data_IF_714693892930
#
_entry.id   IF_714693892930
#
_cell.length_a   1.000
_cell.length_b   1.000
_cell.length_c   1.000
_cell.angle_alpha   90.00
_cell.angle_beta   90.00
_cell.angle_gamma   90.00
#
_symmetry.space_group_name_H-M   'P 1'
#
loop_
_entity.id
_entity.type
_entity.pdbx_description
1 polymer ?
#
# COMPACT_ATOMS: atom_id res chain seq x y z
N UNK A 1 17.74 -2.12 -2.53
CA UNK A 1 16.14 -1.87 -1.50
C UNK A 1 15.22 -1.95 -2.55
N UNK A 2 14.13 -2.64 -2.30
CA UNK A 2 13.22 -3.21 -3.16
C UNK A 2 11.93 -2.98 -2.95
N UNK A 3 11.46 -1.75 -3.78
CA UNK A 3 10.35 -0.31 -3.10
C UNK A 3 9.11 -0.85 -4.75
N UNK A 4 7.54 -1.58 -4.11
CA UNK A 4 6.75 -1.95 -4.90
C UNK A 4 5.45 -1.00 -4.56
N UNK A 5 5.09 -0.55 -5.69
CA UNK A 5 3.62 0.60 -5.63
C UNK A 5 2.50 -0.81 -5.74
N UNK A 6 1.61 -0.16 -5.07
CA UNK A 6 0.23 -1.05 -5.00
C UNK A 6 -0.79 -0.18 -5.58
N UNK A 7 -1.30 -0.11 -6.85
CA UNK A 7 -2.21 1.04 -7.17
C UNK A 7 -3.64 0.09 -7.23
N UNK A 8 -4.64 1.13 -6.21
CA UNK A 8 -6.30 0.82 -5.65
C UNK A 8 -6.88 1.32 -7.03
N UNK A 9 -5.93 2.25 -7.70
CA UNK A 9 -6.80 3.12 -8.81
C UNK A 9 -7.71 1.81 -10.05
N UNK A 10 -8.72 2.22 -10.10
CA UNK A 10 -9.33 1.10 -11.49
C UNK A 10 -8.89 1.94 -12.74
N UNK A 11 -8.51 3.25 -12.55
CA UNK A 11 -8.13 4.17 -13.52
C UNK A 11 -6.50 3.74 -14.18
N UNK A 12 -5.69 3.21 -15.22
CA UNK A 12 -4.56 3.21 -15.52
C UNK A 12 -4.51 4.41 -16.17
N UNK A 13 -3.22 4.69 -15.86
CA UNK A 13 -2.64 6.31 -16.15
C UNK A 13 -3.31 7.26 -15.18
N UNK A 14 -4.41 7.12 -14.90
CA UNK A 14 -4.92 8.33 -13.69
C UNK A 14 -3.80 9.00 -12.97
N UNK A 15 -4.82 9.72 -11.88
CA UNK A 15 -3.68 10.54 -11.28
C UNK A 15 -3.11 9.89 -10.22
N UNK A 16 -3.81 8.58 -9.34
CA UNK A 16 -2.96 7.44 -8.58
C UNK A 16 -1.66 7.08 -9.13
N UNK A 17 -2.14 6.34 -9.99
CA UNK A 17 -0.96 5.47 -10.73
C UNK A 17 0.12 6.57 -11.44
N UNK A 18 -0.42 7.80 -11.71
CA UNK A 18 0.77 8.93 -11.80
C UNK A 18 1.84 8.73 -11.13
N UNK A 19 1.66 9.41 -9.93
CA UNK A 19 2.23 10.04 -8.56
C UNK A 19 2.58 8.31 -7.58
N UNK A 20 2.50 7.50 -8.00
CA UNK A 20 2.50 6.26 -7.71
C UNK A 20 4.34 5.93 -8.09
N UNK A 21 3.96 6.07 -9.60
CA UNK A 21 5.03 5.24 -10.43
C UNK A 21 5.62 6.58 -10.27
N UNK A 22 5.77 7.90 -10.24
CA UNK A 22 6.43 9.23 -10.15
C UNK A 22 7.21 8.83 -8.79
N UNK A 23 6.58 8.59 -7.58
CA UNK A 23 7.79 8.14 -6.62
C UNK A 23 8.31 6.94 -6.88
N UNK A 24 8.04 5.72 -7.51
CA UNK A 24 8.88 4.64 -7.85
C UNK A 24 10.26 5.04 -8.65
N UNK A 25 10.05 6.25 -9.62
CA UNK A 25 11.31 6.75 -10.53
C UNK A 25 11.99 7.50 -9.63
N UNK A 26 11.65 8.69 -8.66
CA UNK A 26 12.65 8.78 -7.47
C UNK A 26 13.66 8.02 -6.99
N UNK A 27 12.70 6.29 -6.35
CA UNK A 27 13.17 5.53 -5.54
C UNK A 27 14.54 4.47 -6.15
N UNK A 28 14.33 4.78 -8.20
CA UNK A 28 14.74 3.98 -9.10
C UNK A 28 15.94 4.98 -9.21
N UNK A 29 15.95 6.29 -9.00
CA UNK A 29 17.07 7.12 -9.50
C UNK A 29 18.09 7.03 -8.24
N UNK A 30 18.07 6.46 -7.66
CA UNK A 30 18.33 6.15 -6.07
C UNK A 30 18.72 4.56 -5.93
N UNK A 31 18.68 4.08 -7.05
CA UNK A 31 19.51 2.70 -7.54
C UNK A 31 18.19 1.37 -6.42
N UNK A 32 17.24 2.32 -6.21
CA UNK A 32 15.98 1.20 -5.96
C UNK A 32 16.20 -0.16 -7.12
N UNK A 33 15.62 -1.08 -7.11
CA UNK A 33 14.82 -2.58 -7.03
C UNK A 33 13.62 -1.44 -7.29
N UNK A 34 12.72 -1.60 -8.41
CA UNK A 34 11.32 -1.39 -8.29
C UNK A 34 10.14 -1.92 -8.89
N UNK A 35 8.85 -2.22 -8.41
CA UNK A 35 7.66 -3.05 -8.72
C UNK A 35 6.04 -2.16 -8.79
N UNK A 36 5.51 -2.65 -9.19
CA UNK A 36 4.52 -2.31 -9.53
C UNK A 36 3.11 -3.40 -9.81
N UNK A 37 2.09 -3.11 -9.04
CA UNK A 37 0.93 -3.81 -9.11
C UNK A 37 -0.28 -3.06 -9.35
N UNK A 38 -1.23 -4.01 -10.51
CA UNK A 38 -2.40 -3.00 -9.93
C UNK A 38 -3.68 -3.78 -9.40
N UNK A 39 -4.23 -3.33 -8.11
CA UNK A 39 -5.19 -4.31 -7.64
C UNK A 39 -6.28 -4.52 -8.69
N UNK A 40 -7.20 -3.89 -9.18
CA UNK A 40 -7.83 -3.76 -10.15
C UNK A 40 -7.69 -5.04 -11.54
N UNK A 41 -6.68 -5.52 -12.01
CA UNK A 41 -6.45 -6.91 -12.77
C UNK A 41 -6.56 -7.97 -11.60
N UNK A 42 -6.48 -7.77 -10.52
CA UNK A 42 -6.54 -9.08 -9.50
C UNK A 42 -7.63 -9.86 -9.49
N UNK A 43 -7.46 -10.93 -9.36
CA UNK A 43 -9.03 -11.78 -9.00
C UNK A 43 -8.55 -12.05 -7.64
N UNK A 44 -8.95 -11.35 -6.68
CA UNK A 44 -9.25 -11.48 -5.20
C UNK A 44 -10.60 -11.53 -4.94
N UNK A 45 -11.04 -12.74 -3.60
CA UNK A 45 -11.78 -13.13 -3.19
C UNK A 45 -11.82 -12.07 -1.95
N UNK A 46 -13.24 -12.04 -1.44
CA UNK A 46 -13.35 -11.50 -0.14
C UNK A 46 -13.30 -12.07 1.18
N UNK A 47 -12.27 -11.71 1.98
CA UNK A 47 -12.07 -12.34 3.44
C UNK A 47 -13.17 -12.81 4.06
N UNK A 48 -13.09 -14.56 4.22
CA UNK A 48 -14.53 -15.26 5.05
C UNK A 48 -13.96 -15.14 6.37
N UNK A 49 -13.53 -14.40 6.78
CA UNK A 49 -12.66 -14.37 8.39
C UNK A 49 -13.01 -16.01 9.25
N UNK A 50 -12.33 -17.06 8.47
CA UNK A 50 -12.20 -18.77 8.52
C UNK A 50 -11.75 -18.85 9.86
N UNK A 51 -10.67 -18.22 10.44
CA UNK A 51 -9.90 -17.94 11.58
C UNK A 51 -8.87 -19.21 11.54
N UNK A 52 -8.38 -19.50 10.27
CA UNK A 52 -7.38 -20.65 9.82
C UNK A 52 -5.81 -20.02 9.52
N UNK A 53 -4.84 -20.68 10.04
CA UNK A 53 -3.51 -20.13 9.94
C UNK A 53 -3.26 -21.15 9.20
N UNK A 54 -3.11 -20.99 7.59
CA UNK A 54 -2.78 -22.39 6.67
C UNK A 54 -1.19 -22.60 6.74
N UNK A 55 -0.29 -22.37 7.46
CA UNK A 55 1.41 -22.79 7.66
C UNK A 55 1.55 -23.29 6.10
N UNK A 56 2.41 -22.75 5.43
CA UNK A 56 3.44 -21.55 5.77
C UNK A 56 2.43 -20.81 4.44
N UNK A 57 1.59 -21.04 4.03
CA UNK A 57 0.53 -19.71 3.11
C UNK A 57 -0.19 -19.02 4.14
N UNK A 58 0.08 -17.91 3.26
CA UNK A 58 -1.05 -16.98 4.44
C UNK A 58 -2.72 -17.25 4.41
N UNK A 59 -3.05 -17.71 3.52
CA UNK A 59 -4.22 -17.79 3.31
C UNK A 59 -4.75 -19.24 2.91
N UNK A 60 -6.15 -19.93 2.78
CA UNK A 60 -6.80 -21.29 2.32
C UNK A 60 -7.25 -20.82 0.78
N UNK A 61 -7.41 -19.56 0.50
CA UNK A 61 -8.00 -19.27 -1.12
C UNK A 61 -6.42 -19.37 -1.79
N UNK A 62 -6.52 -19.82 -2.87
CA UNK A 62 -5.33 -19.60 -3.77
C UNK A 62 -5.53 -18.79 -4.68
N UNK A 63 -5.58 -17.36 -5.10
CA UNK A 63 -5.71 -16.49 -5.55
C UNK A 63 -5.23 -15.68 -6.10
N UNK A 64 -5.27 -14.71 -6.76
CA UNK A 64 -4.05 -13.47 -7.27
C UNK A 64 -3.49 -12.45 -5.80
N UNK A 65 -4.26 -12.79 -4.50
CA UNK A 65 -3.75 -12.15 -3.19
C UNK A 65 -2.55 -13.07 -3.05
N UNK A 66 -1.80 -14.14 -3.36
CA UNK A 66 -0.55 -14.60 -3.15
C UNK A 66 0.80 -13.81 -3.83
N UNK A 67 0.22 -13.02 -4.91
CA UNK A 67 0.74 -11.88 -6.03
C UNK A 67 1.10 -10.81 -4.62
N UNK A 68 0.33 -10.18 -3.98
CA UNK A 68 0.57 -9.01 -2.79
C UNK A 68 0.86 -9.89 -1.40
N UNK A 69 0.84 -10.61 -0.78
CA UNK A 69 1.57 -11.18 0.12
C UNK A 69 3.01 -11.35 0.10
N UNK A 70 3.22 -11.90 -1.64
CA UNK A 70 4.82 -12.09 -1.82
C UNK A 70 5.53 -10.46 -1.87
N UNK A 71 4.59 -9.65 -2.29
CA UNK A 71 5.22 -8.39 -2.28
C UNK A 71 5.22 -7.77 -1.02
N UNK A 72 4.06 -7.96 -0.10
CA UNK A 72 4.46 -7.67 1.48
C UNK A 72 5.52 -7.96 1.89
N UNK A 73 5.97 -9.09 1.73
CA UNK A 73 6.62 -10.39 2.60
C UNK A 73 8.19 -9.88 2.18
N UNK A 74 8.87 -9.63 0.78
CA UNK A 74 9.79 -9.31 -0.12
C UNK A 74 10.41 -8.13 -0.39
N UNK A 75 9.42 -7.07 -0.28
CA UNK A 75 10.00 -5.18 -0.46
C UNK A 75 10.18 -4.44 1.22
N UNK A 76 11.17 -3.58 0.77
CA UNK A 76 11.47 -3.04 1.90
C UNK A 76 10.90 -1.83 2.15
N UNK A 77 9.96 -1.23 1.09
CA UNK A 77 9.05 -0.31 1.40
C UNK A 77 8.03 -0.48 -0.30
N UNK A 78 6.86 0.08 0.47
CA UNK A 78 5.43 -0.32 -0.21
C UNK A 78 4.83 1.08 0.03
N UNK A 79 4.51 1.51 -1.64
CA UNK A 79 4.14 2.76 -1.38
C UNK A 79 2.51 2.29 -2.08
N UNK A 80 1.62 2.94 -1.39
CA UNK A 80 0.22 2.39 -1.34
C UNK A 80 -0.69 3.58 -1.86
N UNK A 81 -1.58 3.44 -3.05
CA UNK A 81 -2.28 4.54 -3.93
C UNK A 81 -3.42 4.33 -3.94
N UNK A 82 -4.21 5.19 -3.90
CA UNK A 82 -5.86 5.27 -3.90
C UNK A 82 -6.61 6.32 -3.85
N UNK A 83 -7.47 6.35 -4.77
CA UNK A 83 -8.33 7.06 -5.14
C UNK A 83 -9.31 7.10 -3.71
N UNK A 84 -9.74 8.45 -2.77
CA UNK A 84 -10.79 8.66 -2.24
C UNK A 84 -12.22 8.82 -2.52
N UNK A 85 -12.74 7.50 -2.18
CA UNK A 85 -14.26 7.34 -1.90
C UNK A 85 -15.20 6.93 -1.21
N UNK A 86 -15.93 7.86 -1.12
CA UNK A 86 -16.83 8.37 0.15
C UNK A 86 -15.52 8.43 1.95
N UNK A 87 -15.36 8.77 1.48
CA UNK A 87 -14.07 9.47 2.57
C UNK A 87 -13.03 8.38 3.36
N UNK A 88 -13.00 7.14 2.35
CA UNK A 88 -12.18 5.99 2.73
C UNK A 88 -11.30 5.31 1.18
N UNK A 89 -11.02 4.39 1.72
CA UNK A 89 -9.91 3.86 0.08
C UNK A 89 -11.18 3.02 -0.99
N UNK A 90 -10.44 2.97 -1.91
CA UNK A 90 -10.98 2.36 -3.03
C UNK A 90 -11.81 0.91 -2.62
N UNK A 91 -12.58 0.26 -3.23
CA UNK A 91 -13.19 -1.07 -2.93
C UNK A 91 -12.16 -2.30 -3.08
N UNK A 92 -11.25 -1.93 -3.88
CA UNK A 92 -10.19 -2.99 -4.50
C UNK A 92 -8.87 -2.93 -3.34
N UNK A 93 -8.80 -1.54 -2.87
CA UNK A 93 -7.78 -1.63 -1.63
C UNK A 93 -8.44 -2.39 -0.26
N UNK A 94 -9.85 -1.57 -0.21
CA UNK A 94 -10.46 -2.31 0.69
C UNK A 94 -10.38 -3.51 1.02
N UNK A 95 -10.67 -4.51 0.03
CA UNK A 95 -11.04 -5.74 -0.26
C UNK A 95 -9.26 -6.90 0.05
N UNK A 96 -7.89 -6.17 -0.49
CA UNK A 96 -6.95 -6.35 -0.08
C UNK A 96 -6.44 -6.34 1.26
N UNK A 97 -6.84 -4.75 1.61
CA UNK A 97 -7.51 -5.14 3.47
C UNK A 97 -7.55 -5.82 4.39
N UNK A 98 -8.72 -6.07 3.63
CA UNK A 98 -9.18 -7.26 4.40
C UNK A 98 -8.92 -8.99 4.50
N UNK A 99 -8.32 -9.02 2.99
CA UNK A 99 -7.45 -10.50 3.05
C UNK A 99 -6.12 -10.46 3.97
N UNK A 100 -5.54 -9.50 4.05
CA UNK A 100 -4.34 -9.11 4.68
C UNK A 100 -4.90 -9.16 6.34
N UNK A 101 -5.93 -9.90 6.88
CA UNK A 101 -6.03 -10.43 8.48
C UNK A 101 -5.11 -11.37 8.88
N UNK A 102 -4.90 -12.50 7.91
CA UNK A 102 -4.40 -13.33 8.05
C UNK A 102 -2.82 -13.24 8.36
N UNK A 103 -2.36 -11.68 8.05
CA UNK A 103 -1.04 -11.50 8.73
C UNK A 103 -0.43 -11.41 9.85
N UNK A 104 -1.62 -11.46 11.23
CA UNK A 104 -1.36 -11.30 12.20
C UNK A 104 -2.16 -12.36 12.91
N UNK A 105 -2.35 -13.65 12.78
CA UNK A 105 -3.62 -14.86 12.87
C UNK A 105 -3.08 -14.60 14.95
N UNK A 106 -4.34 -15.00 15.40
CA UNK A 106 -4.67 -15.01 16.95
C UNK A 106 -4.49 -16.91 17.36
N UNK A 107 -3.19 -16.64 18.10
CA UNK A 107 -2.95 -18.38 18.14
C UNK A 107 -2.40 -18.73 19.56
N UNK A 108 -2.60 -19.92 20.24
CA UNK A 108 -1.90 -19.82 21.54
C UNK A 108 -0.13 -20.48 21.05
N UNK A 109 0.35 -19.37 22.44
CA UNK A 109 1.69 -19.64 22.57
C UNK A 109 2.28 -20.35 23.12
N UNK A 110 3.57 -20.82 23.23
CA UNK A 110 4.30 -22.00 23.67
C UNK A 110 4.04 -21.87 25.73
N UNK A 111 3.64 -20.62 26.08
CA UNK A 111 3.50 -20.51 27.42
C UNK A 111 1.83 -20.82 27.77
N UNK A 112 0.77 -21.04 26.52
CA UNK A 112 -0.44 -21.86 26.72
C UNK A 112 -1.50 -20.33 26.67
N UNK A 113 -1.19 -19.00 26.98
CA UNK A 113 -1.56 -17.77 26.19
C UNK A 113 -2.05 -17.89 24.72
N UNK A 114 -3.14 -17.29 24.85
CA UNK A 114 -3.36 -16.82 23.47
C UNK A 114 -2.50 -14.93 23.37
N UNK A 115 -2.61 -14.72 21.69
CA UNK A 115 -1.93 -13.74 21.36
C UNK A 115 -2.30 -13.69 19.93
N UNK A 116 -1.74 -12.28 19.11
CA UNK A 116 -1.74 -12.20 17.64
C UNK A 116 0.28 -12.20 17.24
N UNK A 117 0.10 -13.20 16.19
CA UNK A 117 1.53 -13.92 15.47
C UNK A 117 1.75 -12.75 15.19
N UNK A 118 2.30 -12.04 14.87
CA UNK A 118 3.12 -11.54 13.16
C UNK A 118 3.90 -12.06 12.45
N UNK A 119 3.35 -12.27 11.35
CA UNK A 119 3.99 -13.55 10.45
C UNK A 119 5.14 -12.20 9.51
N UNK A 120 4.57 -11.01 9.06
CA UNK A 120 5.67 -10.56 8.48
C UNK A 120 7.33 -9.53 9.59
N UNK A 121 7.90 -10.29 9.80
CA UNK A 121 9.09 -10.07 10.45
C UNK A 121 9.56 -8.80 10.14
N UNK A 122 10.06 -8.54 8.80
CA UNK A 122 10.78 -7.17 9.02
C UNK A 122 10.25 -6.08 8.53
N UNK A 123 10.14 -5.36 9.68
CA UNK A 123 9.17 -3.49 9.45
C UNK A 123 9.90 -3.10 7.86
N UNK A 124 8.92 -2.42 7.16
CA UNK A 124 9.20 -2.20 5.89
C UNK A 124 8.49 -0.49 6.12
N UNK A 125 9.63 0.78 5.44
CA UNK A 125 8.74 1.92 4.93
C UNK A 125 7.32 2.08 3.98
N UNK A 126 6.63 3.26 4.38
CA UNK A 126 5.21 3.31 4.10
C UNK A 126 5.33 4.05 3.66
N UNK A 127 4.97 4.71 2.15
CA UNK A 127 3.98 5.65 1.65
C UNK A 127 2.48 5.62 1.26
N UNK A 128 2.04 6.52 1.53
CA UNK A 128 0.44 6.55 0.88
C UNK A 128 0.51 7.98 0.10
N UNK A 129 -0.54 7.59 -0.64
CA UNK A 129 -0.78 8.49 -1.83
C UNK A 129 -2.72 8.52 -1.75
N UNK A 130 -3.22 9.32 -1.36
CA UNK A 130 -4.81 9.86 -2.11
C UNK A 130 -4.76 10.63 -2.86
N UNK A 131 -5.39 10.55 -3.74
CA UNK A 131 -6.04 11.23 -4.96
C UNK A 131 -7.83 11.63 -4.57
N UNK A 132 -8.08 12.38 -4.27
CA UNK A 132 -9.76 12.98 -4.47
C UNK A 132 -10.10 14.22 -5.18
N UNK A 133 -11.50 14.21 -5.04
CA UNK A 133 -12.30 15.90 -5.56
C UNK A 133 -11.69 16.49 -4.36
N UNK A 134 -11.99 17.96 -4.62
CA UNK A 134 -11.79 19.11 -4.21
C UNK A 134 -12.42 18.77 -2.46
N UNK A 135 -13.34 18.67 -2.27
CA UNK A 135 -14.36 18.93 -1.10
C UNK A 135 -14.40 17.57 -0.31
N UNK A 136 -13.32 16.75 -0.19
CA UNK A 136 -13.40 15.71 0.32
C UNK A 136 -12.30 15.34 1.42
N UNK A 137 -12.19 15.00 2.89
CA UNK A 137 -11.13 15.22 3.92
C UNK A 137 -10.84 13.36 4.09
N UNK A 138 -9.20 13.97 3.92
CA UNK A 138 -8.48 12.50 3.94
C UNK A 138 -7.72 11.98 5.22
N UNK A 139 -8.75 12.44 6.26
CA UNK A 139 -8.38 12.07 7.85
C UNK A 139 -8.67 10.60 7.91
N UNK A 140 -10.16 10.70 7.44
CA UNK A 140 -10.98 9.10 7.42
C UNK A 140 -10.45 7.92 6.56
N UNK A 141 -9.58 8.39 5.47
CA UNK A 141 -8.76 7.51 4.87
C UNK A 141 -7.63 7.18 5.39
N UNK A 142 -6.76 8.27 6.20
CA UNK A 142 -5.65 7.69 6.91
C UNK A 142 -5.88 6.47 7.92
N UNK A 143 -6.96 6.35 8.53
CA UNK A 143 -7.19 5.60 9.68
C UNK A 143 -7.34 4.18 9.59
N UNK A 144 -8.21 3.86 8.24
CA UNK A 144 -8.26 2.57 7.66
C UNK A 144 -6.52 2.34 7.08
N UNK A 145 -5.69 3.16 6.27
CA UNK A 145 -4.42 2.79 5.84
C UNK A 145 -3.63 2.41 7.28
N UNK A 146 -3.47 3.15 8.07
CA UNK A 146 -2.68 3.13 9.14
C UNK A 146 -3.45 1.74 10.01
N UNK A 147 -4.40 0.83 10.69
CA UNK A 147 -5.08 -0.38 10.61
C UNK A 147 -4.15 -1.19 10.05
N UNK A 148 -3.85 -0.90 8.77
CA UNK A 148 -3.51 -1.68 7.54
C UNK A 148 -1.92 -2.01 7.25
N UNK A 149 -1.16 -0.98 7.52
CA UNK A 149 0.53 -0.56 8.07
C UNK A 149 0.68 -1.30 9.32
N UNK A 150 0.33 -1.08 10.29
CA UNK A 150 0.11 -1.25 11.22
C UNK A 150 0.26 -2.96 11.28
N UNK A 151 -0.36 -3.82 10.71
CA UNK A 151 -0.99 -5.17 10.62
C UNK A 151 0.03 -5.85 9.94
N UNK A 152 0.56 -5.53 8.80
CA UNK A 152 1.29 -5.76 7.82
C UNK A 152 2.98 -5.34 7.96
N UNK A 153 3.03 -4.39 9.47
CA UNK A 153 4.51 -4.19 9.45
C UNK A 153 5.24 -3.24 8.86
N UNK A 154 4.64 -2.01 8.92
CA UNK A 154 4.86 -0.95 7.51
C UNK A 154 4.53 0.17 8.52
N UNK A 155 5.90 0.73 8.58
CA UNK A 155 5.74 2.18 8.94
C UNK A 155 5.83 3.22 8.21
N UNK A 156 4.26 4.02 8.11
CA UNK A 156 4.00 5.04 7.75
C UNK A 156 5.16 6.40 7.39
N UNK A 157 5.83 6.63 6.72
CA UNK A 157 6.66 7.52 6.71
C UNK A 157 6.29 8.52 6.37
N UNK A 158 5.60 8.58 4.98
CA UNK A 158 4.83 10.06 4.69
C UNK A 158 3.39 9.44 3.91
N UNK A 159 3.07 10.82 4.30
CA UNK A 159 1.57 11.12 3.28
C UNK A 159 1.54 11.64 2.42
N UNK A 160 1.29 11.96 0.82
CA UNK A 160 1.01 12.86 -0.12
C UNK A 160 -0.67 12.49 -0.29
N UNK A 161 -1.06 14.23 -0.44
CA UNK A 161 -2.21 14.27 -0.88
C UNK A 161 -2.29 14.85 -2.21
N UNK A 162 -2.84 14.64 -3.11
CA UNK A 162 -3.54 15.41 -4.13
C UNK A 162 -5.01 15.84 -4.14
N UNK A 163 -5.55 16.89 -4.36
CA UNK A 163 -6.70 17.29 -4.63
C UNK A 163 -6.68 17.85 -5.46
N UNK A 164 -7.98 17.68 -6.30
CA UNK A 164 -7.77 17.87 -8.19
C UNK A 164 -10.25 18.75 -8.36
N UNK A 165 -9.80 19.80 -8.92
CA UNK A 165 -11.90 19.60 -9.58
C UNK A 165 -11.59 19.47 -10.75
N UNK A 166 -10.79 19.22 -11.57
CA UNK A 166 -10.96 18.55 -12.71
C UNK A 166 -11.50 16.85 -12.97
N UNK A 167 -12.63 16.72 -14.35
CA UNK A 167 -12.36 15.60 -14.57
C UNK A 167 -11.10 14.23 -15.30
N UNK A 168 -10.48 15.42 -15.57
CA UNK A 168 -9.05 15.13 -16.50
C UNK A 168 -7.98 13.89 -16.06
N UNK A 169 -8.70 12.79 -16.50
CA UNK A 169 -7.77 11.92 -16.16
C UNK A 169 -5.83 12.37 -16.45
N UNK A 170 -5.36 11.76 -15.61
CA UNK A 170 -3.91 12.22 -15.48
C UNK A 170 -3.56 13.38 -15.69
N UNK A 171 -4.15 14.25 -15.13
CA UNK A 171 -4.35 16.04 -14.90
C UNK A 171 -3.15 16.72 -14.22
N UNK A 172 -2.64 15.55 -13.16
CA UNK A 172 -1.31 15.45 -12.42
C UNK A 172 -0.16 15.93 -13.41
N UNK A 173 -0.16 15.27 -14.14
CA UNK A 173 1.04 15.39 -15.24
C UNK A 173 1.43 17.31 -15.52
N UNK A 174 0.27 17.97 -15.16
CA UNK A 174 -0.07 18.98 -15.29
C UNK A 174 0.55 20.38 -14.36
N UNK A 175 0.52 19.50 -12.84
CA UNK A 175 1.18 20.01 -11.79
C UNK A 175 2.61 19.90 -11.23
N UNK A 176 3.53 20.54 -12.14
CA UNK A 176 4.95 19.95 -11.99
C UNK A 176 5.29 19.96 -10.73
N UNK A 177 5.07 20.53 -9.97
CA UNK A 177 5.30 20.91 -8.30
C UNK A 177 4.81 19.72 -7.54
N UNK A 178 3.84 19.39 -7.58
CA UNK A 178 3.29 17.75 -7.28
C UNK A 178 3.67 16.75 -8.07
N UNK A 179 4.12 16.44 -9.13
CA UNK A 179 4.91 15.40 -9.95
C UNK A 179 6.50 16.02 -9.68
N UNK A 180 7.35 17.01 -8.90
CA UNK A 180 8.59 17.21 -8.32
C UNK A 180 8.49 16.69 -6.83
N UNK A 181 7.50 16.83 -6.16
CA UNK A 181 7.24 16.67 -5.05
C UNK A 181 7.04 15.28 -4.65
N UNK A 182 6.66 14.06 -5.83
CA UNK A 182 5.84 12.97 -5.85
C UNK A 182 7.62 12.25 -6.04
N UNK A 183 8.05 12.88 -6.99
CA UNK A 183 9.62 12.62 -7.23
C UNK A 183 10.54 12.11 -6.27
N UNK A 184 10.80 13.05 -5.60
CA UNK A 184 11.81 13.55 -4.43
C UNK A 184 11.32 12.56 -2.81
N UNK A 185 9.91 12.47 -2.78
CA UNK A 185 9.53 11.57 -1.60
C UNK A 185 9.80 9.88 -2.13
N UNK A 186 10.04 9.46 -3.37
CA UNK A 186 10.76 8.50 -3.95
C UNK A 186 12.09 8.67 -3.76
N UNK A 187 13.28 9.57 -3.87
CA UNK A 187 14.44 9.55 -3.75
C UNK A 187 14.81 9.83 -2.39
N UNK A 188 13.77 10.24 -1.48
CA UNK A 188 14.29 10.40 0.02
C UNK A 188 13.90 8.87 0.64
N UNK A 189 13.51 8.24 0.01
CA UNK A 189 13.33 6.67 0.89
C UNK A 189 14.79 6.34 1.19
N UNK A 190 15.99 6.21 0.48
CA UNK A 190 17.28 5.34 0.51
C UNK A 190 18.18 6.55 1.63
N UNK A 191 17.71 8.20 1.81
CA UNK A 191 18.63 8.76 2.25
C UNK A 191 18.44 8.03 3.61
N UNK A 192 17.59 7.83 3.87
CA UNK A 192 17.64 7.20 5.61
C UNK A 192 17.80 5.83 6.15
N UNK A 193 18.28 5.20 5.01
CA UNK A 193 19.00 3.91 5.72
C UNK A 193 20.75 3.66 5.91
N UNK A 194 20.96 5.02 6.20
CA UNK A 194 22.73 4.84 6.75
C UNK A 194 22.71 5.33 8.12
N UNK A 195 21.75 5.31 9.04
CA UNK A 195 21.92 5.34 10.02
C UNK A 195 20.89 4.26 11.12
N UNK A 196 21.50 3.67 10.93
CA UNK A 196 21.07 2.46 11.83
C UNK A 196 22.02 1.27 12.40
#
# INVERSE_FOLDING_TARGET
MKVCGIIGSPCKNGNVDILVSQVLKGAASQGAETCKIYLNRLKIKPCQSCGVDPKPKYCLFSDDMEQVYYILETSDAIILGSPVYFDTVSAQVKLMIDRCNCLMPYVKKADGTFGFERRIKKQKKGIFIAVAGTDQDFNTILTTVRGFFNWANIKLVKTFFYAHDDNEIGGVKKDHEKMDEAFNIGAGLLADSGAG
#
